data_IF_721804652346
#
_entry.id   IF_721804652346
#
_cell.length_a   1.000
_cell.length_b   1.000
_cell.length_c   1.000
_cell.angle_alpha   90.00
_cell.angle_beta   90.00
_cell.angle_gamma   90.00
#
_symmetry.space_group_name_H-M   'P 1'
#
loop_
_entity.id
_entity.type
_entity.pdbx_description
1 polymer ?
#
# COMPACT_ATOMS: atom_id res chain seq x y z
N UNK A 1 -0.17 -0.93 1.10
CA UNK A 1 -0.93 -0.18 2.32
C UNK A 1 -0.73 -0.92 3.34
N UNK A 2 -0.44 -1.05 4.44
CA UNK A 2 -0.51 -1.50 5.94
C UNK A 2 -0.53 -2.97 5.71
N UNK A 3 0.72 -3.19 5.17
CA UNK A 3 1.31 -4.74 5.20
C UNK A 3 2.33 -5.08 5.91
N UNK A 4 2.41 -5.54 7.24
CA UNK A 4 2.66 -5.81 8.07
C UNK A 4 4.37 -6.78 7.70
N UNK A 5 5.56 -6.56 7.98
CA UNK A 5 6.67 -7.33 8.04
C UNK A 5 6.56 -8.81 7.72
N UNK A 6 5.68 -9.47 8.78
CA UNK A 6 5.59 -10.58 8.93
C UNK A 6 4.78 -11.54 8.67
N UNK A 7 4.15 -11.02 7.45
CA UNK A 7 3.23 -11.51 6.50
C UNK A 7 4.14 -11.71 4.87
N UNK A 8 5.55 -12.18 4.61
CA UNK A 8 5.62 -12.61 3.85
C UNK A 8 6.45 -14.05 4.21
N UNK A 9 6.07 -14.89 2.88
CA UNK A 9 6.45 -16.25 3.33
C UNK A 9 7.59 -16.64 3.61
N UNK A 10 8.53 -16.00 2.55
CA UNK A 10 9.72 -15.99 2.05
C UNK A 10 10.56 -15.75 3.71
N UNK A 11 10.29 -14.93 4.36
CA UNK A 11 10.46 -14.49 5.55
C UNK A 11 10.72 -14.74 6.76
N UNK A 12 9.88 -16.00 6.63
CA UNK A 12 9.47 -17.15 7.91
C UNK A 12 7.95 -16.93 8.15
N UNK A 13 6.86 -16.59 7.34
CA UNK A 13 5.34 -16.35 7.83
C UNK A 13 4.63 -17.76 6.58
N UNK A 14 4.86 -19.00 7.19
CA UNK A 14 4.15 -20.49 6.09
C UNK A 14 2.67 -20.18 6.04
N UNK A 15 2.21 -19.59 6.88
CA UNK A 15 0.47 -19.20 6.76
C UNK A 15 0.15 -18.41 5.40
N UNK A 16 0.80 -17.51 5.29
CA UNK A 16 0.43 -16.47 3.84
C UNK A 16 1.45 -17.49 2.87
N UNK A 17 0.49 -17.56 1.76
CA UNK A 17 1.12 -17.06 0.07
C UNK A 17 1.42 -16.24 -0.37
N UNK A 18 2.93 -15.53 -0.82
CA UNK A 18 3.33 -14.94 -1.45
C UNK A 18 4.29 -14.78 -2.21
N UNK A 19 4.18 -16.02 -3.49
CA UNK A 19 4.90 -16.62 -4.00
C UNK A 19 5.84 -15.57 -5.07
N UNK A 20 5.05 -14.31 -5.49
CA UNK A 20 5.81 -13.53 -6.35
C UNK A 20 6.47 -12.79 -5.49
N UNK A 21 6.02 -11.84 -4.01
CA UNK A 21 7.01 -10.84 -3.20
C UNK A 21 8.21 -12.50 -2.58
N UNK A 22 8.37 -13.43 -2.37
CA UNK A 22 9.19 -14.21 -2.00
C UNK A 22 10.26 -14.44 -3.31
N UNK A 23 9.81 -14.23 -4.43
CA UNK A 23 11.21 -14.27 -5.94
C UNK A 23 11.55 -12.71 -5.95
N UNK A 24 10.87 -11.79 -5.31
CA UNK A 24 11.63 -10.43 -5.22
C UNK A 24 12.83 -10.59 -3.87
N UNK A 25 12.51 -11.48 -2.91
CA UNK A 25 13.16 -12.02 -1.52
C UNK A 25 14.19 -12.19 -2.01
N UNK A 26 14.32 -13.52 -2.34
CA UNK A 26 14.46 -14.74 -2.63
C UNK A 26 16.09 -13.71 -4.29
N UNK A 27 15.76 -12.98 -4.86
CA UNK A 27 16.75 -12.74 -6.30
C UNK A 27 16.93 -11.07 -6.16
N UNK A 28 16.56 -10.61 -4.52
CA UNK A 28 17.08 -9.04 -4.24
C UNK A 28 17.91 -8.91 -3.17
N UNK A 29 18.03 -7.84 -2.44
CA UNK A 29 18.28 -7.32 -1.29
C UNK A 29 17.33 -7.17 -0.35
N UNK A 30 17.27 -7.61 0.93
CA UNK A 30 16.31 -7.26 2.23
C UNK A 30 16.20 -6.52 3.32
N UNK A 31 15.73 -5.71 3.44
CA UNK A 31 15.87 -4.59 4.23
C UNK A 31 15.09 -5.23 5.46
N UNK A 32 15.82 -6.04 6.73
CA UNK A 32 14.79 -6.69 7.46
C UNK A 32 14.49 -6.02 9.12
N UNK A 33 15.23 -5.08 9.10
CA UNK A 33 14.46 -4.16 10.36
C UNK A 33 14.76 -2.70 9.49
N UNK A 34 13.51 -2.31 8.84
CA UNK A 34 12.91 -1.23 8.42
C UNK A 34 11.59 -0.49 9.01
N UNK A 35 11.65 0.61 9.22
CA UNK A 35 10.71 1.24 10.31
C UNK A 35 10.31 2.77 9.66
N UNK A 36 9.35 2.85 9.95
CA UNK A 36 8.50 4.09 9.82
C UNK A 36 9.38 5.13 11.43
N UNK A 37 8.95 6.73 10.91
CA UNK A 37 9.25 7.45 12.32
C UNK A 37 7.84 8.00 13.13
N UNK A 38 6.81 6.81 12.47
CA UNK A 38 5.42 7.34 13.02
C UNK A 38 4.69 8.86 12.32
N UNK A 39 4.00 9.34 13.25
CA UNK A 39 3.09 10.87 12.50
C UNK A 39 3.10 11.68 13.76
N UNK A 40 2.49 12.96 13.52
CA UNK A 40 2.30 13.70 14.50
C UNK A 40 0.77 13.53 15.33
N UNK A 41 0.07 12.35 14.76
CA UNK A 41 -1.19 12.34 14.83
C UNK A 41 -1.66 10.68 14.65
N UNK A 42 -2.80 10.10 15.13
CA UNK A 42 -2.98 8.49 15.14
C UNK A 42 -2.55 8.29 12.98
N UNK A 43 -2.78 8.72 12.28
CA UNK A 43 -2.70 8.32 10.99
C UNK A 43 -1.38 8.42 10.72
N UNK A 44 -0.99 7.41 9.97
CA UNK A 44 0.54 6.93 10.00
C UNK A 44 0.63 7.05 8.24
N UNK A 45 -0.13 6.81 7.35
CA UNK A 45 0.37 6.38 6.21
C UNK A 45 0.82 7.17 5.32
N UNK A 46 0.11 8.49 5.69
CA UNK A 46 0.26 10.48 4.87
C UNK A 46 1.66 10.09 5.16
N UNK A 47 2.19 10.73 6.33
CA UNK A 47 3.47 11.04 6.68
C UNK A 47 4.57 10.15 6.04
N UNK A 48 4.18 8.94 6.17
CA UNK A 48 5.43 7.36 6.04
C UNK A 48 5.14 7.90 4.09
N UNK A 49 4.13 8.05 3.40
CA UNK A 49 4.33 8.30 2.32
C UNK A 49 5.15 9.56 1.92
N UNK A 50 4.99 10.75 2.73
CA UNK A 50 5.72 11.56 2.40
C UNK A 50 7.12 11.46 2.43
N UNK A 51 7.36 10.71 3.83
CA UNK A 51 9.06 10.31 3.69
C UNK A 51 9.34 9.74 2.98
N UNK A 52 8.94 8.59 2.41
CA UNK A 52 9.25 7.41 1.54
C UNK A 52 9.21 8.32 0.14
N UNK A 53 8.62 9.22 -0.56
CA UNK A 53 8.26 9.77 -1.77
C UNK A 53 9.41 11.13 -1.53
N UNK A 54 10.03 11.66 -0.45
CA UNK A 54 10.59 12.83 -0.14
C UNK A 54 12.18 12.52 0.43
N UNK A 55 12.34 11.72 0.93
CA UNK A 55 13.75 11.11 1.73
C UNK A 55 13.89 12.13 2.92
N UNK A 56 13.04 12.75 3.33
CA UNK A 56 12.95 13.72 4.35
C UNK A 56 12.45 12.74 6.05
N UNK A 57 13.14 13.15 6.84
CA UNK A 57 12.23 13.18 7.80
C UNK A 57 11.10 13.96 8.68
N UNK A 58 10.25 12.68 9.33
CA UNK A 58 9.23 13.32 9.95
C UNK A 58 8.97 15.16 10.05
N UNK A 59 10.21 15.61 10.73
CA UNK A 59 10.13 16.89 11.66
C UNK A 59 10.09 18.31 10.32
N UNK A 60 10.50 17.59 9.22
CA UNK A 60 10.88 18.24 7.99
C UNK A 60 9.54 18.35 7.31
N UNK A 61 8.28 17.63 7.30
CA UNK A 61 7.15 17.52 6.75
C UNK A 61 6.06 18.93 7.59
N UNK A 62 4.91 18.99 6.61
CA UNK A 62 3.67 19.64 7.44
C UNK A 62 3.83 19.09 8.98
N UNK A 63 3.96 19.95 9.90
CA UNK A 63 3.92 19.78 11.23
C UNK A 63 2.32 19.27 11.73
N UNK A 64 1.64 19.76 10.76
CA UNK A 64 -0.18 19.03 11.02
C UNK A 64 -0.77 17.75 10.90
N UNK A 65 0.18 17.46 9.82
CA UNK A 65 -0.72 16.38 8.90
C UNK A 65 0.77 15.55 8.35
N UNK A 66 1.95 15.88 8.63
CA UNK A 66 2.97 14.78 7.93
C UNK A 66 2.50 15.18 6.57
N UNK A 67 2.35 16.05 5.92
CA UNK A 67 2.23 16.33 4.35
C UNK A 67 3.68 16.80 3.52
N UNK A 68 3.43 16.10 2.51
CA UNK A 68 4.53 17.24 1.69
C UNK A 68 4.34 18.44 1.38
N UNK A 69 4.93 19.24 2.24
CA UNK A 69 5.36 20.81 1.78
C UNK A 69 5.23 20.98 0.49
N UNK A 70 4.73 22.56 0.36
CA UNK A 70 4.93 23.15 -0.95
C UNK A 70 6.73 22.74 -2.10
N UNK A 71 7.28 23.42 -0.88
CA UNK A 71 8.57 23.59 -1.16
C UNK A 71 9.43 22.37 -1.47
N UNK A 72 8.73 21.29 -0.90
CA UNK A 72 9.65 19.79 -0.69
C UNK A 72 9.51 19.29 -1.92
N UNK A 73 10.57 18.78 -3.03
CA UNK A 73 10.69 17.74 -4.03
C UNK A 73 10.89 16.73 -3.77
N UNK A 74 9.72 16.15 -4.23
CA UNK A 74 9.63 14.14 -4.21
C UNK A 74 10.56 13.83 -5.17
N UNK A 75 11.52 12.73 -4.73
CA UNK A 75 12.12 11.55 -5.64
C UNK A 75 11.18 11.33 -7.19
N UNK A 76 10.01 11.36 -7.41
CA UNK A 76 9.46 11.44 -8.65
C UNK A 76 9.70 13.03 -9.18
N UNK A 77 9.39 13.84 -8.96
CA UNK A 77 9.69 14.74 -9.10
C UNK A 77 11.20 15.03 -9.71
N UNK A 78 12.27 14.99 -9.54
CA UNK A 78 13.29 14.83 -9.66
C UNK A 78 13.94 14.11 -10.92
N UNK A 79 13.34 12.70 -10.48
CA UNK A 79 13.07 12.08 -11.90
C UNK A 79 13.01 12.54 -13.00
N UNK A 80 11.33 13.07 -12.90
CA UNK A 80 10.56 13.91 -14.01
C UNK A 80 12.00 14.92 -14.82
N UNK A 81 11.99 16.10 -13.95
CA UNK A 81 13.05 16.58 -13.79
C UNK A 81 14.81 16.07 -14.95
N UNK A 82 14.92 14.80 -14.61
CA UNK A 82 15.89 14.24 -15.24
C UNK A 82 15.47 13.57 -16.65
N UNK A 83 14.18 13.67 -16.67
CA UNK A 83 14.25 13.32 -18.14
C UNK A 83 13.13 11.75 -18.12
N UNK A 84 12.79 11.67 -17.21
CA UNK A 84 12.18 10.61 -16.80
C UNK A 84 10.95 10.47 -17.29
N UNK A 85 10.34 9.49 -17.74
CA UNK A 85 8.74 9.11 -17.66
C UNK A 85 8.06 8.59 -16.33
N UNK A 86 7.24 9.70 -15.73
CA UNK A 86 7.21 9.27 -14.29
C UNK A 86 5.72 9.01 -14.40
N UNK A 87 5.30 7.73 -14.15
CA UNK A 87 3.82 7.09 -13.93
C UNK A 87 3.50 6.94 -12.59
N UNK A 88 1.90 6.69 -12.31
CA UNK A 88 1.48 6.50 -11.03
C UNK A 88 -0.08 5.91 -10.98
N UNK A 89 -0.22 4.76 -10.61
CA UNK A 89 -1.50 4.14 -9.96
C UNK A 89 -1.47 3.63 -9.03
N UNK A 90 -3.05 3.61 -8.26
CA UNK A 90 -3.69 3.68 -6.79
C UNK A 90 -3.17 5.15 -5.60
N UNK A 91 -3.14 4.83 -4.68
CA UNK A 91 -3.04 5.42 -3.60
C UNK A 91 -1.75 6.11 -3.07
N UNK A 92 -2.40 7.81 -3.39
CA UNK A 92 -1.29 8.61 -2.94
C UNK A 92 -1.04 9.18 -2.08
N UNK A 93 -2.64 9.73 -1.09
CA UNK A 93 -2.75 9.97 0.18
C UNK A 93 -1.32 11.39 0.30
N UNK A 94 -1.45 11.86 -0.20
CA UNK A 94 -1.20 13.48 0.09
C UNK A 94 -1.59 14.79 -0.75
N UNK A 95 -0.91 15.50 -1.00
CA UNK A 95 -1.75 17.32 -1.64
C UNK A 95 -1.88 16.49 -2.93
N UNK A 96 -2.53 17.20 -3.74
CA UNK A 96 -3.11 17.23 -5.08
C UNK A 96 -1.49 18.11 -5.90
N UNK A 97 -1.15 19.14 -5.50
CA UNK A 97 -0.22 19.61 -6.08
C UNK A 97 1.52 18.93 -6.45
N UNK A 98 1.96 18.09 -5.03
CA UNK A 98 2.88 17.19 -5.17
C UNK A 98 2.80 16.06 -6.09
N UNK A 99 1.53 15.63 -5.97
CA UNK A 99 1.10 14.53 -7.31
C UNK A 99 1.18 15.26 -8.82
N UNK A 100 1.17 16.58 -9.16
CA UNK A 100 0.94 16.58 -10.42
C UNK A 100 2.34 17.29 -10.54
N UNK A 101 3.09 18.15 -9.68
CA UNK A 101 4.89 17.82 -9.70
C UNK A 101 5.88 16.59 -10.16
N UNK A 102 4.75 15.76 -9.45
CA UNK A 102 5.57 14.74 -9.42
C UNK A 102 5.55 13.29 -10.92
N UNK A 103 4.56 13.77 -11.77
CA UNK A 103 4.10 12.64 -12.55
C UNK A 103 3.87 13.27 -13.33
N UNK A 104 3.82 12.61 -14.61
CA UNK A 104 3.93 12.89 -16.70
C UNK A 104 2.41 12.54 -16.71
N UNK A 105 2.11 11.01 -15.96
CA UNK A 105 1.06 10.38 -16.21
C UNK A 105 0.79 10.12 -15.08
N UNK A 106 -0.48 9.02 -15.14
CA UNK A 106 -1.14 8.08 -14.12
C UNK A 106 -2.53 7.90 -14.56
N UNK A 107 -2.85 6.61 -13.95
CA UNK A 107 -4.51 5.82 -14.08
C UNK A 107 -5.01 5.52 -13.11
N UNK A 108 -6.52 5.37 -12.56
CA UNK A 108 -6.40 4.96 -11.68
C UNK A 108 -6.16 5.73 -10.35
N UNK A 109 -6.26 6.74 -10.11
CA UNK A 109 -5.39 7.43 -9.03
C UNK A 109 -6.02 7.51 -8.13
N UNK A 110 -6.05 7.31 -6.69
CA UNK A 110 -6.87 7.20 -5.54
C UNK A 110 -5.99 8.54 -4.74
N UNK A 111 -6.60 9.84 -4.42
CA UNK A 111 -5.98 10.55 -4.18
C UNK A 111 -6.35 11.16 -2.37
N UNK A 112 -6.90 10.29 -1.89
CA UNK A 112 -7.69 10.20 -0.48
C UNK A 112 -6.94 9.04 0.27
N UNK A 113 -7.03 9.19 1.60
CA UNK A 113 -6.28 8.69 2.66
C UNK A 113 -7.19 6.88 3.25
N UNK A 114 -8.66 6.61 2.78
CA UNK A 114 -9.01 5.81 3.05
C UNK A 114 -10.16 5.80 2.41
N UNK A 115 -11.11 4.40 2.45
CA UNK A 115 -12.26 4.30 1.60
C UNK A 115 -12.55 2.89 2.37
N UNK A 116 -14.04 3.38 2.41
CA UNK A 116 -14.65 1.74 3.14
C UNK A 116 -14.96 0.84 2.00
N UNK A 117 -14.47 0.46 0.99
CA UNK A 117 -14.99 -0.26 -0.25
C UNK A 117 -13.96 -0.45 -1.09
N UNK A 118 -13.32 -1.66 -1.29
CA UNK A 118 -12.16 -1.79 -1.95
C UNK A 118 -13.31 -2.01 -3.52
N UNK A 119 -13.71 -2.50 -4.01
CA UNK A 119 -14.89 -2.26 -5.08
C UNK A 119 -15.19 -1.20 -5.37
N UNK A 120 -15.24 -0.13 -4.69
CA UNK A 120 -15.63 1.25 -5.20
C UNK A 120 -15.20 1.99 -4.56
N UNK A 121 -13.63 2.73 -5.17
CA UNK A 121 -12.39 3.44 -4.79
C UNK A 121 -12.95 4.73 -5.86
N UNK A 122 -13.05 5.86 -4.88
CA UNK A 122 -12.83 7.37 -6.19
C UNK A 122 -11.91 7.70 -6.79
N UNK A 123 -11.72 7.48 -8.22
CA UNK A 123 -10.59 7.48 -8.95
C UNK A 123 -10.74 8.84 -9.62
N UNK A 124 -9.35 9.18 -9.95
CA UNK A 124 -9.05 9.77 -11.31
C UNK A 124 -8.33 9.56 -12.46
N UNK A 125 -8.23 9.83 -13.72
CA UNK A 125 -6.83 9.58 -14.33
C UNK A 125 -6.13 11.05 -14.68
N UNK A 126 -4.89 11.07 -14.56
CA UNK A 126 -3.82 11.98 -14.59
C UNK A 126 -4.54 13.23 -15.65
N UNK A 127 -4.62 14.55 -14.57
CA UNK A 127 -4.99 15.61 -15.02
C UNK A 127 -4.16 16.56 -15.24
N UNK A 128 -3.73 16.85 -16.36
CA UNK A 128 -2.59 17.95 -17.18
C UNK A 128 -2.66 19.52 -16.62
N UNK A 129 -4.15 19.38 -16.03
CA UNK A 129 -4.20 21.37 -15.23
C UNK A 129 -4.17 20.87 -14.18
N UNK A 130 -3.86 20.03 -13.37
CA UNK A 130 -3.45 19.37 -11.57
C UNK A 130 -4.37 19.97 -10.90
N UNK A 131 -5.74 19.83 -11.55
CA UNK A 131 -6.76 20.69 -10.30
C UNK A 131 -7.46 19.24 -9.71
N UNK A 132 -7.74 18.16 -10.82
CA UNK A 132 -8.28 17.09 -10.07
C UNK A 132 -9.94 17.13 -9.77
N UNK A 133 -10.91 18.07 -10.59
CA UNK A 133 -12.03 18.72 -10.17
C UNK A 133 -12.58 17.21 -9.61
N UNK A 134 -13.47 17.43 -8.97
CA UNK A 134 -14.62 16.46 -8.52
C UNK A 134 -15.44 15.83 -9.29
N UNK A 135 -15.63 16.59 -10.12
CA UNK A 135 -16.52 15.87 -11.66
C UNK A 135 -15.87 15.06 -12.70
N UNK A 136 -14.20 15.01 -12.46
CA UNK A 136 -13.83 14.53 -12.90
C UNK A 136 -13.46 12.86 -11.97
N UNK A 137 -14.12 12.89 -11.22
CA UNK A 137 -13.97 11.74 -9.88
C UNK A 137 -14.75 10.39 -10.68
N UNK A 138 -14.17 9.31 -10.88
CA UNK A 138 -15.11 8.02 -11.18
C UNK A 138 -15.23 6.57 -10.40
N UNK A 139 -15.89 5.94 -10.35
CA UNK A 139 -15.39 4.92 -9.69
C UNK A 139 -15.46 2.90 -10.95
N UNK A 140 -15.25 2.71 -10.30
CA UNK A 140 -15.38 1.20 -11.62
C UNK A 140 -16.01 0.29 -10.28
N UNK A 141 -16.30 -1.19 -10.85
CA UNK A 141 -17.59 -1.73 -10.10
C UNK A 141 -15.99 -2.89 -10.18
N UNK A 142 -14.66 -2.63 -9.45
CA UNK A 142 -13.99 -4.00 -9.69
C UNK A 142 -12.79 -3.60 -8.39
N UNK A 143 -12.08 -4.88 -8.11
CA UNK A 143 -11.52 -3.98 -6.74
C UNK A 143 -10.07 -3.12 -7.04
N UNK A 144 -9.87 -2.87 -6.37
CA UNK A 144 -8.92 -1.36 -6.42
C UNK A 144 -7.62 -1.98 -6.65
N UNK A 145 -6.86 -3.12 -6.31
CA UNK A 145 -5.70 -4.01 -6.51
C UNK A 145 -5.68 -4.11 -8.02
N UNK A 146 -6.88 -4.86 -8.37
CA UNK A 146 -7.23 -5.17 -9.98
C UNK A 146 -6.78 -3.96 -10.89
N UNK A 147 -7.48 -2.92 -10.53
CA UNK A 147 -7.75 -1.52 -11.31
C UNK A 147 -5.99 -1.05 -11.16
N UNK A 148 -5.28 -0.88 -10.16
CA UNK A 148 -4.20 -0.69 -10.26
C UNK A 148 -3.08 -1.60 -10.78
N UNK A 149 -3.21 -2.62 -10.98
CA UNK A 149 -2.42 -3.53 -11.86
C UNK A 149 -3.11 -3.51 -12.88
N UNK A 150 -4.05 -3.29 -13.33
CA UNK A 150 -4.50 -2.58 -14.80
C UNK A 150 -3.59 -2.07 -15.79
N UNK A 151 -3.70 -0.44 -14.83
CA UNK A 151 -3.12 0.36 -15.29
C UNK A 151 -1.60 0.13 -15.14
N UNK A 152 -1.02 -0.57 -14.26
CA UNK A 152 0.20 -0.64 -14.62
C UNK A 152 0.94 -1.53 -15.57
N UNK A 153 -0.15 -2.46 -15.76
CA UNK A 153 0.39 -3.44 -17.23
C UNK A 153 0.09 -2.68 -18.21
N UNK A 154 -1.02 -1.85 -18.44
CA UNK A 154 -1.43 -1.43 -19.64
C UNK A 154 -0.23 0.24 -20.38
N UNK A 155 0.62 0.31 -18.94
CA UNK A 155 1.31 1.51 -18.97
C UNK A 155 2.62 0.56 -19.58
N UNK A 156 3.50 -0.40 -18.95
CA UNK A 156 4.06 -1.00 -19.47
C UNK A 156 4.21 -1.63 -20.63
N UNK A 157 3.18 -2.44 -21.00
CA UNK A 157 3.03 -2.75 -22.47
C UNK A 157 3.18 -1.56 -23.48
N UNK A 158 2.10 -0.81 -23.40
CA UNK A 158 2.56 0.50 -24.24
C UNK A 158 3.86 1.67 -24.42
N UNK A 159 4.20 1.01 -23.28
CA UNK A 159 5.83 1.69 -22.98
C UNK A 159 6.74 1.50 -24.31
N UNK A 160 7.43 2.99 -25.18
CA UNK A 160 7.94 2.55 -26.10
C UNK A 160 9.64 2.78 -25.83
N UNK A 161 10.38 2.70 -24.81
CA UNK A 161 11.91 2.43 -23.85
C UNK A 161 12.62 3.83 -24.74
N UNK A 162 11.82 5.06 -25.10
CA UNK A 162 12.54 5.60 -25.52
C UNK A 162 13.20 6.64 -24.43
N UNK A 163 12.52 6.98 -23.22
CA UNK A 163 12.95 7.38 -22.07
C UNK A 163 13.16 6.41 -20.74
N UNK A 164 14.05 6.82 -20.46
CA UNK A 164 13.73 6.06 -19.03
C UNK A 164 12.86 5.96 -18.20
N UNK A 165 11.82 4.84 -17.30
CA UNK A 165 10.89 5.82 -16.65
C UNK A 165 10.65 5.32 -14.86
N UNK A 166 10.32 6.05 -14.29
CA UNK A 166 9.76 5.49 -13.22
C UNK A 166 8.38 5.15 -13.09
N UNK A 167 7.29 4.24 -12.09
CA UNK A 167 6.56 3.60 -11.93
C UNK A 167 5.86 3.60 -10.57
N UNK A 168 5.13 3.88 -10.39
CA UNK A 168 4.81 3.72 -8.64
C UNK A 168 3.64 2.71 -8.97
N UNK A 169 3.34 1.85 -8.52
CA UNK A 169 2.17 0.97 -7.92
C UNK A 169 1.49 1.13 -6.57
N UNK A 170 0.53 1.91 -6.26
CA UNK A 170 0.61 1.80 -4.84
C UNK A 170 -0.96 1.29 -4.38
N UNK A 171 -1.13 -0.25 -4.14
CA UNK A 171 -1.95 -0.74 -3.63
C UNK A 171 -2.69 -0.33 -2.36
N UNK A 172 -4.03 -0.12 -2.52
CA UNK A 172 -4.80 0.26 -1.23
C UNK A 172 -4.97 -1.04 -0.44
N UNK A 173 -5.01 -2.39 -0.69
CA UNK A 173 -4.61 -3.60 0.26
C UNK A 173 -3.62 -4.01 0.59
N UNK A 174 -2.98 -4.35 1.91
CA UNK A 174 -4.49 -5.06 2.78
C UNK A 174 -4.87 -4.08 3.80
N UNK A 175 -5.22 -2.79 3.51
CA UNK A 175 -5.82 -1.72 4.41
C UNK A 175 -6.99 -2.11 4.92
N UNK A 176 -7.62 -1.92 5.84
CA UNK A 176 -8.96 -1.99 6.14
C UNK A 176 -10.13 -1.04 5.16
N UNK A 177 -11.40 -1.80 4.64
CA UNK A 177 -12.26 -3.44 5.55
C UNK A 177 -11.65 -4.35 4.62
N UNK A 178 -11.41 -5.43 5.38
CA UNK A 178 -11.04 -6.60 5.16
C UNK A 178 -11.86 -7.32 4.16
N UNK A 179 -11.56 -7.11 2.89
CA UNK A 179 -12.05 -7.86 1.68
C UNK A 179 -11.23 -7.73 0.64
N UNK A 180 -11.49 -9.48 0.28
CA UNK A 180 -10.97 -9.60 -0.79
C UNK A 180 -11.77 -11.06 -1.71
N UNK A 181 -11.35 -11.34 -2.69
CA UNK A 181 -12.40 -12.37 -3.95
C UNK A 181 -12.17 -13.19 -3.12
N UNK A 182 -13.42 -13.73 -3.34
CA UNK A 182 -14.28 -15.20 -2.63
C UNK A 182 -12.84 -16.46 -3.12
N UNK A 183 -12.19 -16.46 -4.03
CA UNK A 183 -11.28 -17.31 -4.40
C UNK A 183 -9.98 -17.41 -3.62
N UNK A 184 -9.84 -16.13 -3.22
CA UNK A 184 -8.30 -15.56 -2.12
C UNK A 184 -8.96 -15.73 -0.58
N UNK A 185 -10.49 -15.47 -0.17
CA UNK A 185 -10.85 -16.12 0.99
C UNK A 185 -10.65 -17.46 1.47
N UNK A 186 -11.06 -18.20 0.38
CA UNK A 186 -11.61 -19.33 0.71
C UNK A 186 -10.50 -20.45 0.95
N UNK A 187 -9.08 -19.62 0.56
CA UNK A 187 -7.95 -20.50 0.99
C UNK A 187 -7.35 -20.50 2.39
N UNK A 188 -7.83 -19.24 3.09
CA UNK A 188 -7.46 -19.23 4.66
C UNK A 188 -8.84 -19.89 5.10
N UNK A 189 -8.74 -20.84 5.84
CA UNK A 189 -9.21 -21.51 7.16
C UNK A 189 -8.95 -20.22 8.51
N UNK A 190 -9.44 -19.85 9.04
CA UNK A 190 -9.26 -19.27 10.62
C UNK A 190 -9.00 -20.20 11.82
N UNK A 191 -9.49 -20.96 11.70
CA UNK A 191 -9.62 -22.13 12.80
C UNK A 191 -7.61 -22.64 12.59
N UNK A 192 -7.38 -22.61 11.51
CA UNK A 192 -5.93 -23.16 11.34
C UNK A 192 -4.87 -22.18 11.35
N UNK A 193 -5.35 -21.01 11.60
CA UNK A 193 -4.38 -19.84 11.67
C UNK A 193 -4.08 -19.78 13.12
N UNK A 194 -2.67 -19.08 13.19
CA UNK A 194 -2.27 -18.67 14.42
C UNK A 194 -1.72 -17.44 14.75
N UNK A 195 -2.37 -17.45 15.82
CA UNK A 195 -2.38 -16.11 17.00
C UNK A 195 -1.09 -15.68 16.96
N UNK A 196 -0.84 -14.53 17.09
CA UNK A 196 0.38 -13.90 17.85
C UNK A 196 1.00 -14.14 18.56
N UNK A 197 2.39 -14.68 18.73
CA UNK A 197 2.92 -15.23 20.85
C UNK A 197 2.61 -14.17 21.54
N UNK A 198 2.01 -12.55 21.13
CA UNK A 198 2.08 -11.74 22.18
C UNK A 198 0.59 -11.27 21.95
N UNK A 199 -0.40 -12.03 21.37
CA UNK A 199 -1.70 -11.86 21.53
C UNK A 199 -2.09 -11.59 23.25
N UNK A 200 -3.15 -11.00 23.06
CA UNK A 200 -3.94 -10.07 24.48
C UNK A 200 -5.05 -10.10 24.00
N UNK A 201 -6.38 -10.11 24.85
CA UNK A 201 -7.37 -9.81 24.69
C UNK A 201 -7.93 -8.39 25.01
N UNK A 202 -6.97 -7.60 25.36
CA UNK A 202 -7.26 -5.90 25.36
C UNK A 202 -5.52 -5.92 25.88
N UNK A 203 -5.28 -4.75 25.83
CA UNK A 203 -4.15 -3.40 25.83
C UNK A 203 -4.31 -4.02 27.05
N UNK A 204 -2.68 -3.68 27.57
CA UNK A 204 -2.57 -3.41 29.27
C UNK A 204 -2.79 -2.34 30.19
N UNK A 205 -3.18 -1.26 29.06
CA UNK A 205 -3.21 0.17 29.80
C UNK A 205 -3.96 0.93 28.74
N UNK A 206 -4.74 2.16 29.01
CA UNK A 206 -5.39 3.16 27.29
C UNK A 206 -4.08 3.91 27.64
N UNK A 207 -3.78 4.01 26.25
CA UNK A 207 -2.36 4.67 25.59
C UNK A 207 -3.44 6.32 25.17
N UNK A 208 -4.29 6.34 25.10
CA UNK A 208 -5.44 7.60 24.44
C UNK A 208 -6.05 6.97 23.25
N UNK A 209 -5.18 6.32 22.46
CA UNK A 209 -5.70 5.28 21.07
C UNK A 209 -6.57 4.32 20.93
N UNK A 210 -7.01 3.78 21.76
CA UNK A 210 -8.00 2.64 21.96
C UNK A 210 -9.48 2.62 21.39
N UNK A 211 -10.04 3.50 20.99
CA UNK A 211 -11.23 3.76 20.49
C UNK A 211 -11.24 4.72 18.63
N UNK A 212 -9.80 4.38 18.81
CA UNK A 212 -9.73 5.61 17.16
C UNK A 212 -10.35 3.73 16.12
N UNK A 213 -10.45 5.12 14.81
CA UNK A 213 -10.79 3.76 13.63
C UNK A 213 -10.08 2.53 13.46
N UNK A 214 -9.01 2.47 13.30
CA UNK A 214 -8.71 1.20 13.52
C UNK A 214 -8.75 -0.35 14.66
N UNK A 215 -8.81 0.30 15.63
CA UNK A 215 -9.17 -0.63 17.00
C UNK A 215 -11.03 -0.85 17.27
N UNK A 216 -11.49 0.15 16.38
CA UNK A 216 -12.99 -0.11 16.36
C UNK A 216 -13.30 -1.58 15.25
N UNK A 217 -12.11 -2.05 14.33
CA UNK A 217 -12.52 -3.32 13.75
C UNK A 217 -12.98 -4.29 14.18
N UNK A 218 -12.72 -4.76 15.94
CA UNK A 218 -13.30 -5.45 16.25
C UNK A 218 -13.69 -4.89 18.29
N UNK A 219 -14.48 -5.72 18.40
CA UNK A 219 -15.06 -5.13 19.66
C UNK A 219 -13.91 -5.70 20.97
N UNK A 220 -13.81 -5.09 22.49
CA UNK A 220 -13.38 -5.50 23.45
C UNK A 220 -14.14 -6.07 24.25
N UNK A 221 -13.35 -7.35 25.14
CA UNK A 221 -12.42 -7.87 24.79
C UNK A 221 -11.81 -8.61 23.48
N UNK A 222 -10.87 -9.12 23.00
CA UNK A 222 -10.79 -9.48 21.30
C UNK A 222 -10.59 -10.60 21.86
N UNK A 223 -11.57 -11.58 21.04
CA UNK A 223 -11.40 -13.45 21.38
C UNK A 223 -10.47 -13.69 20.16
N UNK A 224 -10.30 -14.75 20.65
CA UNK A 224 -9.18 -15.71 19.90
C UNK A 224 -10.24 -15.73 18.68
N UNK A 225 -10.72 -16.28 18.37
CA UNK A 225 -11.62 -16.34 17.12
C UNK A 225 -11.68 -15.55 16.13
N UNK A 226 -12.26 -14.51 16.56
CA UNK A 226 -12.33 -13.12 15.53
C UNK A 226 -11.01 -12.74 15.60
N UNK A 227 -9.98 -12.86 16.18
CA UNK A 227 -8.55 -12.48 15.67
C UNK A 227 -7.88 -13.02 14.67
N UNK A 228 -8.59 -14.80 14.78
CA UNK A 228 -7.99 -15.36 13.53
C UNK A 228 -8.82 -15.02 12.19
N UNK A 229 -9.89 -14.86 12.52
CA UNK A 229 -10.70 -14.39 11.57
C UNK A 229 -10.03 -13.43 10.61
N UNK A 230 -10.13 -12.16 11.16
CA UNK A 230 -9.36 -11.03 10.99
C UNK A 230 -8.08 -11.53 10.41
N UNK A 231 -7.12 -12.38 11.01
CA UNK A 231 -5.86 -12.75 10.22
C UNK A 231 -5.77 -13.24 8.84
N UNK A 232 -7.55 -14.31 8.88
CA UNK A 232 -7.15 -14.81 7.84
C UNK A 232 -7.81 -14.24 6.64
N UNK A 233 -8.71 -13.22 6.81
CA UNK A 233 -8.89 -12.01 5.61
C UNK A 233 -7.96 -11.43 5.57
N UNK A 234 -7.36 -10.75 6.42
CA UNK A 234 -5.54 -9.92 6.17
C UNK A 234 -5.00 -11.18 5.07
N UNK A 235 -4.37 -12.19 5.18
CA UNK A 235 -3.65 -13.02 4.37
C UNK A 235 -4.20 -13.08 3.12
N UNK A 236 -5.66 -13.26 3.05
CA UNK A 236 -6.70 -13.29 1.55
C UNK A 236 -5.97 -12.18 1.17
N UNK A 237 -6.55 -10.80 1.31
CA UNK A 237 -6.09 -9.43 0.55
C UNK A 237 -4.17 -9.87 0.79
N UNK A 238 -3.40 -9.63 1.07
CA UNK A 238 -1.95 -10.01 0.78
C UNK A 238 -1.76 -11.35 -0.53
N UNK A 239 -2.79 -12.06 -0.77
CA UNK A 239 -2.49 -12.97 -1.56
C UNK A 239 -3.27 -12.35 -2.85
N UNK A 240 -3.90 -11.68 -2.53
CA UNK A 240 -4.45 -10.77 -3.85
C UNK A 240 -3.34 -9.82 -4.48
N UNK A 241 -2.89 -9.36 -3.71
CA UNK A 241 -1.95 -8.22 -3.61
C UNK A 241 -0.70 -8.98 -4.94
N UNK A 242 -0.02 -9.94 -4.13
CA UNK A 242 0.73 -10.82 -4.40
C UNK A 242 0.67 -10.91 -6.08
N UNK A 243 -0.36 -11.65 -6.29
CA UNK A 243 -0.89 -12.00 -7.66
C UNK A 243 -0.79 -10.94 -8.41
N UNK A 244 -1.44 -10.22 -8.35
CA UNK A 244 -1.12 -8.51 -8.97
C UNK A 244 0.01 -8.46 -9.51
N UNK A 245 0.91 -8.69 -8.55
CA UNK A 245 2.25 -7.87 -8.58
C UNK A 245 2.65 -8.75 -8.96
N UNK A 246 2.45 -9.85 -9.26
CA UNK A 246 3.04 -11.35 -10.64
C UNK A 246 2.80 -10.76 -11.81
N UNK A 247 1.82 -10.44 -11.76
CA UNK A 247 1.34 -10.04 -13.40
C UNK A 247 1.85 -8.89 -13.67
N UNK A 248 2.37 -7.97 -12.90
CA UNK A 248 2.97 -6.57 -13.50
C UNK A 248 4.32 -7.24 -13.44
N UNK A 249 5.32 -7.67 -12.88
CA UNK A 249 6.16 -8.41 -13.09
C UNK A 249 6.26 -9.54 -14.35
N UNK A 250 5.56 -9.96 -14.60
CA UNK A 250 5.53 -10.61 -15.67
C UNK A 250 5.51 -9.94 -17.15
N UNK A 251 4.43 -8.98 -17.13
CA UNK A 251 4.97 -7.87 -18.35
C UNK A 251 5.58 -7.61 -18.43
N UNK A 252 6.48 -6.53 -17.04
CA UNK A 252 7.97 -6.14 -17.39
C UNK A 252 8.98 -6.91 -17.98
N UNK A 253 8.91 -8.36 -17.53
CA UNK A 253 9.72 -8.99 -18.00
C UNK A 253 9.39 -9.51 -19.86
N UNK A 254 7.83 -9.55 -20.33
CA UNK A 254 7.54 -9.73 -21.72
C UNK A 254 7.92 -8.63 -22.41
N UNK A 255 7.83 -7.95 -22.05
CA UNK A 255 8.24 -6.39 -22.78
C UNK A 255 9.74 -5.82 -22.79
N UNK A 256 10.92 -6.66 -22.29
CA UNK A 256 12.02 -6.78 -22.28
C UNK A 256 12.81 -5.54 -21.13
N UNK A 257 12.04 -5.31 -20.16
CA UNK A 257 12.56 -3.92 -19.68
C UNK A 257 13.14 -4.46 -18.23
N UNK A 258 12.67 -5.92 -17.93
CA UNK A 258 13.14 -6.38 -16.17
C UNK A 258 14.87 -6.62 -16.53
N UNK A 259 15.69 -6.83 -17.33
CA UNK A 259 16.94 -6.74 -17.15
C UNK A 259 17.86 -5.04 -16.73
N UNK A 260 16.69 -4.09 -17.03
CA UNK A 260 17.17 -2.64 -16.61
C UNK A 260 15.92 -1.63 -15.92
N UNK A 261 15.99 -2.74 -14.99
CA UNK A 261 14.98 -1.99 -13.86
C UNK A 261 15.33 -2.40 -12.70
N UNK A 262 15.11 -1.92 -12.00
CA UNK A 262 15.51 -1.59 -10.15
C UNK A 262 13.87 -1.56 -9.73
N UNK A 263 13.48 -3.28 -9.20
CA UNK A 263 12.05 -3.22 -8.31
C UNK A 263 12.25 -2.84 -7.16
N UNK A 264 11.40 -2.28 -6.14
CA UNK A 264 11.44 -2.00 -5.08
C UNK A 264 9.77 -2.34 -4.54
N UNK A 265 10.02 -3.18 -3.35
CA UNK A 265 8.68 -3.65 -2.63
C UNK A 265 8.93 -2.80 -1.48
N UNK A 266 8.36 -2.42 -1.28
CA UNK A 266 7.39 -1.79 0.13
C UNK A 266 6.27 -1.72 0.71
N UNK A 267 5.69 -1.40 1.89
CA UNK A 267 4.91 -1.00 2.91
C UNK A 267 4.92 0.37 2.99
N UNK A 268 4.10 1.12 3.03
CA UNK A 268 3.93 2.64 3.87
C UNK A 268 4.16 2.53 5.63
N UNK A 269 3.70 1.26 5.73
CA UNK A 269 3.48 0.88 7.42
C UNK A 269 3.26 -0.26 7.49
N UNK A 270 2.92 -1.35 8.74
CA UNK A 270 2.52 -2.10 9.33
C UNK A 270 1.15 -1.54 10.19
N UNK A 271 0.34 -3.05 10.83
CA UNK A 271 -0.29 -2.96 11.95
C UNK A 271 -0.60 -4.04 12.88
N UNK A 272 -0.74 -3.74 13.68
CA UNK A 272 -0.99 -5.13 14.70
C UNK A 272 -2.29 -5.74 14.19
N UNK A 273 -2.32 -7.02 14.34
CA UNK A 273 -3.98 -7.86 14.33
C UNK A 273 -3.61 -8.86 15.64
N UNK A 274 -3.90 -8.20 16.32
CA UNK A 274 -3.88 -8.97 17.96
C UNK A 274 -3.00 -8.85 18.65
N UNK A 275 -1.87 -8.11 18.05
CA UNK A 275 -0.17 -8.18 18.70
C UNK A 275 -1.23 -7.31 20.30
N UNK A 276 -0.44 -7.65 21.29
CA UNK A 276 -1.03 -6.64 22.33
C UNK A 276 -2.13 -6.49 22.84
N UNK A 277 -3.26 -6.75 21.98
CA UNK A 277 -4.35 -6.67 22.22
C UNK A 277 -4.91 -5.17 21.20
N UNK A 278 -4.64 -5.06 20.14
CA UNK A 278 -4.54 -3.75 19.30
C UNK A 278 -4.70 -4.49 17.58
N UNK A 279 -5.54 -3.86 16.96
CA UNK A 279 -5.70 -3.91 15.86
C UNK A 279 -5.13 -3.09 14.67
N UNK A 280 -5.00 -1.83 15.12
CA UNK A 280 -4.13 -0.91 14.65
C UNK A 280 -2.65 -0.39 14.53
N UNK A 281 -2.18 0.68 13.39
CA UNK A 281 -1.65 1.14 13.39
C UNK A 281 -0.95 2.33 14.23
#
# INVERSE_FOLDING_TARGET
>A
DDQSFNTINALGNKEVSTPNIDKLVSNGFTFTHAYIMGSFSGAVCMPSRAMLMTGQYLQKLDKVQGAIGENIKTMPQLLKESGYTTFFTGKWHNRKPSFFKSFTNGENIFLMGGNGNHLKVPLYNFDPSGIYPEKNKFFKDKFSSVLFKEAAVNFLSQYDGIKPFFACVSFTSPHDPRMAPDDYQKQYNSEAISLPKNFMSKHNFNNGELIIRDENLLPFPRTKEAVKEEIAAYYAMISEVDDNIGKILKVLEETGHADNTIIIFTSDNGLAVGQHGLLGK
#
